data_IF_919629273032
#
_entry.id   IF_919629273032
#
_cell.length_a   1.000
_cell.length_b   1.000
_cell.length_c   1.000
_cell.angle_alpha   90.00
_cell.angle_beta   90.00
_cell.angle_gamma   90.00
#
_symmetry.space_group_name_H-M   'P 1'
#
loop_
_entity.id
_entity.type
_entity.pdbx_description
1 polymer ?
#
# COMPACT_ATOMS: atom_id res chain seq x y z
N UNK A 1 -35.75 -28.85 45.07
CA UNK A 1 -34.71 -27.86 44.18
C UNK A 1 -36.02 -26.70 44.23
N UNK A 2 -35.82 -25.56 44.83
CA UNK A 2 -36.54 -24.53 44.52
C UNK A 2 -36.26 -23.77 43.56
N UNK A 3 -37.14 -22.53 42.85
CA UNK A 3 -36.98 -22.00 41.84
C UNK A 3 -35.87 -21.18 41.65
N UNK A 4 -35.40 -20.39 43.25
CA UNK A 4 -34.56 -19.88 43.20
C UNK A 4 -32.98 -20.19 43.27
N UNK A 5 -33.43 -21.53 43.46
CA UNK A 5 -31.62 -22.69 43.61
C UNK A 5 -31.12 -22.75 41.97
N UNK A 6 -32.66 -23.77 41.13
CA UNK A 6 -32.33 -23.45 39.45
C UNK A 6 -32.11 -22.56 39.22
N UNK A 7 -32.45 -21.41 39.49
CA UNK A 7 -32.16 -19.98 38.44
C UNK A 7 -30.60 -19.13 39.04
N UNK A 8 -30.40 -19.75 40.24
CA UNK A 8 -28.89 -19.73 40.42
C UNK A 8 -28.06 -20.02 40.30
N UNK A 9 -28.09 -21.33 40.14
CA UNK A 9 -27.37 -22.91 39.29
C UNK A 9 -27.15 -22.34 37.69
N UNK A 10 -28.21 -21.92 37.23
CA UNK A 10 -28.29 -21.72 35.74
C UNK A 10 -28.13 -20.31 35.19
N UNK A 11 -27.80 -19.65 36.19
CA UNK A 11 -27.35 -18.09 35.99
C UNK A 11 -28.56 -17.61 34.52
N UNK A 12 -30.42 -17.31 35.33
CA UNK A 12 -30.59 -17.58 34.33
C UNK A 12 -32.71 -17.03 35.12
N UNK A 13 -33.22 -16.32 34.28
CA UNK A 13 -34.51 -15.89 35.03
C UNK A 13 -35.76 -16.93 35.80
N UNK A 14 -36.73 -17.05 36.52
CA UNK A 14 -37.88 -18.10 36.45
C UNK A 14 -38.93 -17.64 35.08
N UNK A 15 -38.70 -16.69 34.78
CA UNK A 15 -39.72 -16.72 33.18
C UNK A 15 -39.27 -17.36 31.89
N UNK A 16 -37.36 -17.03 32.01
CA UNK A 16 -37.00 -18.12 30.81
C UNK A 16 -36.95 -19.63 31.36
N UNK A 17 -36.75 -20.24 32.93
CA UNK A 17 -37.39 -21.54 33.10
C UNK A 17 -38.45 -21.99 32.58
N UNK A 18 -39.50 -20.97 32.94
CA UNK A 18 -40.85 -21.37 33.28
C UNK A 18 -41.19 -21.72 31.26
N UNK A 19 -41.09 -20.88 30.57
CA UNK A 19 -41.31 -20.71 29.51
C UNK A 19 -40.85 -22.44 28.81
N UNK A 20 -39.51 -22.73 29.23
CA UNK A 20 -38.78 -23.78 28.76
C UNK A 20 -39.36 -24.88 29.26
N UNK A 21 -40.13 -25.15 30.74
CA UNK A 21 -40.65 -26.44 31.34
C UNK A 21 -42.09 -26.54 30.76
N UNK A 22 -42.75 -25.46 30.06
CA UNK A 22 -43.90 -25.26 29.66
C UNK A 22 -43.93 -25.68 27.99
N UNK A 23 -42.87 -25.53 27.30
CA UNK A 23 -42.27 -26.37 26.23
C UNK A 23 -41.96 -27.89 26.38
N UNK A 24 -41.18 -28.40 27.09
CA UNK A 24 -41.02 -29.67 27.57
C UNK A 24 -42.52 -30.19 28.08
N UNK A 25 -43.08 -29.72 28.77
CA UNK A 25 -44.21 -30.55 29.37
C UNK A 25 -45.56 -30.52 27.63
N UNK A 26 -45.12 -30.32 26.87
CA UNK A 26 -46.13 -29.99 25.91
C UNK A 26 -45.73 -31.01 24.76
N UNK A 27 -44.82 -30.73 24.79
CA UNK A 27 -43.84 -30.94 23.05
C UNK A 27 -42.49 -31.97 23.10
N UNK A 28 -41.94 -32.09 24.77
CA UNK A 28 -41.07 -33.69 25.38
C UNK A 28 -39.93 -32.80 24.63
N UNK A 29 -38.75 -33.67 24.15
CA UNK A 29 -37.64 -33.08 23.77
C UNK A 29 -37.42 -32.19 22.62
N UNK A 30 -38.60 -32.45 21.87
CA UNK A 30 -38.75 -31.57 20.60
C UNK A 30 -38.94 -30.00 20.27
N UNK A 31 -39.76 -30.03 22.11
CA UNK A 31 -40.05 -28.49 22.81
C UNK A 31 -38.94 -27.83 23.45
N UNK A 32 -37.69 -28.44 23.38
CA UNK A 32 -36.39 -27.65 23.59
C UNK A 32 -35.52 -27.80 22.62
N UNK A 33 -35.95 -27.90 21.58
CA UNK A 33 -35.01 -27.05 20.24
C UNK A 33 -35.50 -25.66 20.01
N UNK A 34 -34.39 -24.92 19.39
CA UNK A 34 -34.62 -23.65 19.37
C UNK A 34 -36.18 -23.45 17.76
N UNK A 35 -37.08 -22.71 18.03
CA UNK A 35 -38.02 -22.90 17.09
C UNK A 35 -37.27 -21.62 16.11
N UNK A 36 -36.93 -20.65 16.58
CA UNK A 36 -36.18 -19.59 15.59
C UNK A 36 -35.21 -20.36 14.61
N UNK A 37 -35.70 -20.71 13.37
CA UNK A 37 -34.84 -20.94 12.30
C UNK A 37 -33.85 -19.56 11.74
N UNK A 38 -33.37 -18.88 12.09
CA UNK A 38 -32.91 -17.48 12.24
C UNK A 38 -34.21 -17.26 10.77
N UNK A 39 -34.46 -15.42 10.77
CA UNK A 39 -35.05 -14.67 9.56
C UNK A 39 -34.13 -15.50 8.37
N UNK A 40 -35.12 -16.50 7.71
CA UNK A 40 -34.52 -16.28 6.21
C UNK A 40 -33.90 -15.67 5.78
N UNK A 41 -32.67 -15.66 5.30
CA UNK A 41 -31.85 -14.21 4.69
C UNK A 41 -33.05 -14.14 3.56
N UNK A 42 -33.26 -13.25 3.11
CA UNK A 42 -34.05 -12.31 2.05
C UNK A 42 -33.01 -12.54 0.61
N UNK A 43 -33.58 -13.88 -0.08
CA UNK A 43 -32.73 -13.46 -0.88
C UNK A 43 -32.58 -12.64 -2.43
N UNK A 44 -31.92 -11.84 -2.68
CA UNK A 44 -32.08 -10.86 -3.91
C UNK A 44 -32.42 -11.58 -4.98
N UNK A 45 -33.61 -11.69 -5.96
CA UNK A 45 -33.88 -12.23 -7.09
C UNK A 45 -33.17 -12.07 -7.67
N UNK A 46 -32.36 -12.76 -8.96
CA UNK A 46 -31.66 -12.70 -9.88
C UNK A 46 -32.10 -11.50 -11.42
N UNK A 47 -33.35 -11.27 -11.03
CA UNK A 47 -33.44 -10.09 -11.72
C UNK A 47 -33.04 -9.21 -11.19
N UNK A 48 -33.95 -8.70 -9.88
CA UNK A 48 -33.34 -7.58 -9.18
C UNK A 48 -31.69 -7.00 -8.78
N UNK A 49 -30.76 -8.54 -8.70
CA UNK A 49 -29.23 -8.60 -8.84
C UNK A 49 -28.83 -8.32 -10.19
N UNK A 50 -29.49 -8.87 -11.26
CA UNK A 50 -29.00 -8.26 -13.01
C UNK A 50 -29.13 -6.44 -12.52
N UNK A 51 -30.70 -6.25 -12.36
CA UNK A 51 -31.30 -4.71 -12.45
C UNK A 51 -29.86 -4.00 -11.76
N UNK A 52 -29.43 -4.60 -10.22
CA UNK A 52 -28.73 -3.94 -9.91
C UNK A 52 -27.08 -3.68 -10.23
N UNK A 53 -26.63 -4.76 -10.80
CA UNK A 53 -25.22 -4.94 -11.83
C UNK A 53 -25.53 -3.99 -13.22
N UNK A 54 -26.34 -4.09 -13.55
CA UNK A 54 -26.71 -3.20 -14.98
C UNK A 54 -26.78 -1.55 -14.30
N UNK A 55 -27.32 -1.33 -13.57
CA UNK A 55 -27.09 0.16 -12.91
C UNK A 55 -26.06 0.54 -12.48
N UNK A 56 -25.13 -0.19 -11.81
CA UNK A 56 -24.24 -0.28 -11.33
C UNK A 56 -22.77 0.17 -12.05
N UNK A 57 -22.79 -0.64 -13.90
CA UNK A 57 -22.30 -0.08 -14.35
C UNK A 57 -22.45 1.12 -15.34
N UNK A 58 -23.63 2.01 -15.16
CA UNK A 58 -24.05 3.34 -15.67
C UNK A 58 -23.29 4.12 -14.57
N UNK A 59 -23.05 5.55 -15.22
CA UNK A 59 -22.65 6.81 -14.35
C UNK A 59 -23.92 6.97 -13.32
N UNK A 60 -23.79 7.93 -11.79
CA UNK A 60 -24.91 8.53 -11.12
C UNK A 60 -25.52 9.52 -11.89
N UNK A 61 -26.54 9.95 -12.32
CA UNK A 61 -27.06 10.88 -13.22
C UNK A 61 -27.36 11.77 -12.28
N UNK A 62 -26.96 11.87 -10.89
CA UNK A 62 -27.23 13.47 -9.78
C UNK A 62 -25.50 13.78 -10.19
N UNK A 63 -25.02 13.97 -10.81
CA UNK A 63 -23.33 14.65 -10.64
C UNK A 63 -22.63 14.00 -9.85
N UNK A 64 -22.86 13.00 -9.22
CA UNK A 64 -21.76 11.95 -8.75
C UNK A 64 -20.60 11.36 -9.21
N UNK A 65 -19.55 11.54 -8.80
CA UNK A 65 -18.81 10.12 -9.74
C UNK A 65 -18.83 8.31 -9.35
N UNK A 66 -19.58 8.38 -8.53
CA UNK A 66 -19.63 6.82 -8.20
C UNK A 66 -20.48 6.99 -7.75
N UNK A 67 -21.74 5.43 -7.44
CA UNK A 67 -22.45 4.88 -6.50
C UNK A 67 -21.79 4.36 -5.24
N UNK A 68 -22.77 4.79 -4.42
CA UNK A 68 -22.61 4.10 -3.31
C UNK A 68 -23.97 3.59 -2.85
N UNK A 69 -23.66 2.42 -1.72
CA UNK A 69 -24.76 1.34 -2.00
C UNK A 69 -26.29 1.93 -1.59
N UNK A 70 -26.29 3.04 -0.80
CA UNK A 70 -27.53 3.70 -0.05
C UNK A 70 -27.85 4.85 -1.42
N UNK A 71 -27.53 5.19 -2.55
CA UNK A 71 -27.06 5.68 -3.35
C UNK A 71 -28.37 5.26 -4.59
N UNK A 72 -27.88 3.95 -4.76
CA UNK A 72 -27.87 3.50 -5.77
C UNK A 72 -29.54 2.65 -5.27
N UNK A 73 -29.66 2.17 -4.05
CA UNK A 73 -30.74 1.35 -3.59
C UNK A 73 -31.68 2.84 -3.57
N UNK A 74 -31.75 3.82 -3.23
CA UNK A 74 -32.55 4.67 -3.20
C UNK A 74 -33.03 4.92 -4.60
N UNK A 75 -32.55 5.31 -5.74
CA UNK A 75 -32.55 5.55 -7.22
C UNK A 75 -33.40 4.18 -7.73
N UNK A 76 -33.02 2.74 -7.28
CA UNK A 76 -33.74 1.33 -7.76
C UNK A 76 -35.09 0.95 -6.94
N UNK A 77 -35.31 1.66 -5.38
CA UNK A 77 -36.50 1.38 -4.84
C UNK A 77 -36.04 0.19 -4.39
N UNK A 78 -34.71 -0.35 -3.82
CA UNK A 78 -34.49 -1.95 -3.29
C UNK A 78 -33.87 -1.19 -2.02
N UNK A 79 -33.53 -2.33 -1.01
CA UNK A 79 -32.40 -2.47 0.11
C UNK A 79 -30.88 -2.15 0.35
N UNK A 80 -30.34 -1.26 0.74
CA UNK A 80 -29.07 -0.89 0.49
C UNK A 80 -28.00 -2.35 0.98
N UNK A 81 -28.81 -2.83 1.62
CA UNK A 81 -28.41 -4.59 1.75
C UNK A 81 -28.20 -5.68 0.70
N UNK A 82 -29.29 -5.16 -0.20
CA UNK A 82 -29.28 -5.97 -1.49
C UNK A 82 -28.20 -5.32 -2.71
N UNK A 83 -27.94 -4.12 -2.50
CA UNK A 83 -27.16 -4.03 -3.12
C UNK A 83 -25.34 -3.96 -2.75
N UNK A 84 -25.30 -4.12 -1.71
CA UNK A 84 -24.40 -4.38 -0.95
C UNK A 84 -23.78 -5.90 -1.10
N UNK A 85 -24.73 -6.72 -1.00
CA UNK A 85 -24.46 -8.09 -1.77
C UNK A 85 -24.62 -8.02 -2.96
N UNK A 86 -25.39 -7.91 -4.10
CA UNK A 86 -25.00 -8.04 -5.31
C UNK A 86 -23.47 -7.78 -5.71
N UNK A 87 -22.84 -6.49 -5.20
CA UNK A 87 -21.58 -5.65 -5.67
C UNK A 87 -20.26 -7.20 -4.89
N UNK A 88 -21.16 -7.72 -3.69
CA UNK A 88 -19.94 -8.75 -3.06
C UNK A 88 -20.06 -9.60 -3.48
N UNK A 89 -21.19 -10.40 -4.13
CA UNK A 89 -21.05 -11.47 -5.11
C UNK A 89 -19.95 -11.02 -6.65
N UNK A 90 -20.53 -10.52 -7.32
CA UNK A 90 -20.11 -9.71 -8.84
C UNK A 90 -18.44 -9.64 -8.34
N UNK A 91 -17.69 -8.88 -6.96
CA UNK A 91 -16.42 -7.94 -6.60
C UNK A 91 -16.54 -7.36 -7.46
N UNK A 92 -17.65 -6.29 -7.00
CA UNK A 92 -17.46 -4.76 -7.81
C UNK A 92 -17.22 -3.97 -6.12
N UNK A 93 -16.34 -2.94 -6.22
CA UNK A 93 -16.39 -1.97 -6.11
C UNK A 93 -16.42 -1.01 -6.05
N UNK A 94 -17.37 -0.21 -6.44
CA UNK A 94 -17.38 1.39 -7.26
C UNK A 94 -17.29 2.34 -6.43
N UNK A 95 -16.97 2.18 -5.16
CA UNK A 95 -16.28 3.29 -4.29
C UNK A 95 -14.47 3.19 -4.13
N UNK A 96 -14.27 2.06 -4.60
CA UNK A 96 -12.48 2.13 -5.07
C UNK A 96 -12.05 2.49 -6.41
N UNK A 97 -11.03 3.24 -6.41
CA UNK A 97 -10.65 3.68 -7.56
C UNK A 97 -9.36 3.29 -7.28
N UNK A 98 -9.23 2.32 -8.22
CA UNK A 98 -7.75 1.62 -8.49
C UNK A 98 -7.06 2.36 -10.10
N UNK A 99 -6.35 3.23 -9.26
CA UNK A 99 -5.21 3.81 -10.76
C UNK A 99 -4.53 2.68 -10.89
N UNK A 100 -4.47 2.65 -12.54
CA UNK A 100 -3.17 1.86 -13.27
C UNK A 100 -2.63 2.99 -14.30
N UNK A 101 -1.31 2.89 -14.28
CA UNK A 101 -0.34 3.84 -15.25
C UNK A 101 0.07 2.64 -16.23
N UNK A 102 -0.55 2.35 -17.89
CA UNK A 102 0.12 1.94 -18.58
C UNK A 102 1.42 2.42 -19.31
N UNK A 103 2.69 1.82 -18.83
CA UNK A 103 3.80 2.38 -19.67
C UNK A 103 3.36 2.43 -21.25
N UNK A 104 3.86 3.77 -21.68
CA UNK A 104 3.94 4.29 -23.24
C UNK A 104 5.48 3.79 -23.69
N UNK A 105 6.69 3.63 -22.95
CA UNK A 105 7.68 3.50 -22.87
C UNK A 105 8.13 2.63 -24.38
N UNK A 106 8.73 2.69 -25.32
CA UNK A 106 8.78 1.35 -26.85
C UNK A 106 9.96 0.84 -26.47
N UNK A 107 10.34 1.12 -25.24
CA UNK A 107 11.98 0.11 -25.00
C UNK A 107 11.48 -0.77 -23.42
N UNK A 108 10.15 -0.76 -23.39
CA UNK A 108 9.67 -1.18 -22.29
C UNK A 108 10.19 -2.97 -21.44
N UNK A 109 9.97 -3.48 -23.05
CA UNK A 109 9.95 -5.21 -22.64
C UNK A 109 11.32 -5.20 -22.64
N UNK A 110 12.58 -4.48 -23.18
CA UNK A 110 14.02 -4.51 -23.17
C UNK A 110 14.21 -4.23 -22.09
N UNK A 111 14.00 -2.56 -21.29
CA UNK A 111 14.38 -2.07 -19.60
C UNK A 111 13.93 -3.15 -18.71
N UNK A 112 12.12 -3.22 -18.56
CA UNK A 112 11.68 -4.34 -17.81
C UNK A 112 12.94 -5.79 -17.74
N UNK A 113 12.99 -6.37 -19.09
CA UNK A 113 14.19 -7.72 -18.83
C UNK A 113 15.80 -7.44 -18.30
N UNK A 114 16.11 -6.09 -18.42
CA UNK A 114 17.58 -6.18 -17.87
C UNK A 114 17.15 -6.04 -16.33
N UNK A 115 16.33 -5.11 -16.04
CA UNK A 115 16.16 -4.85 -14.60
C UNK A 115 15.88 -6.18 -13.87
N UNK A 116 15.07 -6.89 -14.28
CA UNK A 116 14.48 -8.26 -13.97
C UNK A 116 15.35 -9.01 -13.97
N UNK A 117 16.40 -9.11 -14.83
CA UNK A 117 17.61 -10.16 -14.70
C UNK A 117 18.54 -9.57 -13.62
N UNK A 118 18.70 -8.18 -13.55
CA UNK A 118 19.69 -8.33 -12.15
C UNK A 118 19.00 -8.47 -11.11
N UNK A 119 17.97 -8.52 -10.96
CA UNK A 119 17.13 -9.02 -9.37
C UNK A 119 16.94 -10.75 -9.10
N UNK A 120 17.08 -10.99 -10.38
CA UNK A 120 16.95 -12.47 -10.66
C UNK A 120 18.10 -13.26 -10.51
N UNK A 121 19.33 -12.53 -11.73
CA UNK A 121 20.33 -13.36 -11.69
C UNK A 121 21.70 -12.55 -11.96
N UNK A 122 22.08 -11.71 -11.01
CA UNK A 122 23.08 -10.41 -10.81
C UNK A 122 24.34 -10.94 -11.02
N UNK A 123 25.25 -10.11 -11.92
CA UNK A 123 26.17 -10.65 -12.26
C UNK A 123 27.21 -11.22 -11.58
N UNK A 124 28.01 -12.35 -11.24
CA UNK A 124 29.25 -12.77 -10.08
C UNK A 124 29.87 -11.54 -9.70
N UNK A 125 29.47 -11.33 -8.53
CA UNK A 125 30.89 -10.21 -7.55
C UNK A 125 30.16 -8.74 -7.91
N UNK A 126 29.46 -8.73 -8.67
CA UNK A 126 28.88 -7.32 -9.31
C UNK A 126 28.03 -7.17 -7.53
N UNK A 127 27.91 -6.01 -7.22
CA UNK A 127 26.73 -5.13 -6.56
C UNK A 127 25.72 -4.51 -7.37
N UNK A 128 24.41 -4.86 -6.62
CA UNK A 128 23.44 -4.53 -7.34
C UNK A 128 22.49 -3.08 -6.35
N UNK A 129 22.82 -2.07 -6.55
CA UNK A 129 22.01 -1.09 -5.63
C UNK A 129 20.53 -0.66 -6.83
N UNK A 130 19.39 -0.61 -6.05
CA UNK A 130 18.21 -0.37 -6.67
C UNK A 130 18.20 1.42 -6.05
N UNK A 131 18.12 2.46 -6.28
CA UNK A 131 18.56 3.68 -6.17
C UNK A 131 16.93 4.64 -6.29
N UNK A 132 16.63 5.51 -5.72
CA UNK A 132 15.80 6.41 -5.83
C UNK A 132 15.66 7.22 -4.89
N UNK A 133 15.05 8.59 -5.58
CA UNK A 133 14.67 9.81 -3.96
C UNK A 133 13.16 10.32 -3.36
N UNK A 134 13.23 10.33 -2.30
CA UNK A 134 12.25 10.51 -1.91
C UNK A 134 12.18 12.32 -1.80
N UNK A 135 11.61 13.41 -2.42
CA UNK A 135 11.67 14.39 -2.44
C UNK A 135 10.62 15.37 -1.80
N UNK A 136 11.07 16.31 -1.29
CA UNK A 136 10.29 17.81 -0.93
C UNK A 136 9.47 17.36 0.56
N UNK A 137 10.17 16.33 1.19
CA UNK A 137 10.15 16.13 2.90
C UNK A 137 9.97 17.07 3.38
N UNK A 138 8.41 16.96 4.01
CA UNK A 138 8.27 18.03 5.00
C UNK A 138 8.50 17.92 6.08
N UNK A 139 9.35 19.07 6.76
CA UNK A 139 9.60 19.01 8.24
C UNK A 139 8.71 19.39 8.97
N UNK A 140 7.52 19.01 9.29
CA UNK A 140 5.97 18.97 9.87
C UNK A 140 5.85 19.23 11.47
N UNK A 141 5.75 19.98 11.71
CA UNK A 141 5.12 20.01 14.17
C UNK A 141 4.11 20.26 13.89
N UNK A 142 3.74 19.71 15.08
CA UNK A 142 2.37 19.80 15.62
C UNK A 142 1.78 21.35 16.25
N UNK A 143 0.76 22.18 16.10
CA UNK A 143 0.75 23.15 16.87
C UNK A 143 0.44 22.80 18.73
N UNK A 144 -0.51 21.57 18.66
CA UNK A 144 -1.01 21.43 19.94
C UNK A 144 -0.09 19.80 20.16
N UNK A 145 -0.35 19.69 21.74
CA UNK A 145 0.06 18.29 21.95
C UNK A 145 -0.26 17.10 20.87
N UNK A 146 0.23 16.04 20.81
CA UNK A 146 -0.56 14.63 20.56
C UNK A 146 -0.83 14.02 22.00
N UNK A 147 -2.27 13.82 21.92
CA UNK A 147 -2.86 12.62 22.71
C UNK A 147 -2.20 11.31 22.50
N UNK A 148 -2.28 10.73 23.54
CA UNK A 148 -1.45 9.05 23.55
C UNK A 148 -2.31 8.52 23.55
N UNK A 149 -2.29 7.56 22.71
CA UNK A 149 -2.56 6.06 22.99
C UNK A 149 -3.31 5.29 24.57
N UNK A 150 -4.21 5.34 24.21
CA UNK A 150 -4.68 4.52 25.95
C UNK A 150 -5.92 3.73 25.28
N UNK A 151 -6.28 2.69 26.14
CA UNK A 151 -6.97 1.53 26.12
C UNK A 151 -8.57 2.07 26.05
N UNK A 152 -9.11 1.99 24.79
CA UNK A 152 -10.25 2.37 24.07
C UNK A 152 -10.03 3.35 23.10
N UNK A 153 -9.01 3.99 23.42
CA UNK A 153 -8.78 5.53 22.43
C UNK A 153 -7.51 5.47 21.93
N UNK A 154 -7.97 5.87 20.27
CA UNK A 154 -6.71 5.66 19.66
C UNK A 154 -5.77 6.84 19.80
N UNK A 155 -4.67 7.00 18.91
CA UNK A 155 -3.91 8.34 19.25
C UNK A 155 -4.50 9.13 18.24
N UNK A 156 -4.83 10.75 19.03
CA UNK A 156 -5.00 11.95 18.75
C UNK A 156 -3.77 12.89 18.21
N UNK A 157 -4.38 13.68 16.64
CA UNK A 157 -3.24 14.55 16.54
C UNK A 157 -4.06 15.24 15.73
N UNK A 158 -3.51 16.99 16.70
CA UNK A 158 -4.33 18.34 16.08
C UNK A 158 -3.98 18.30 14.81
N UNK A 159 -5.20 18.71 13.92
CA UNK A 159 -5.22 19.07 12.07
C UNK A 159 -4.05 20.07 12.11
N UNK A 160 -4.11 21.29 12.88
CA UNK A 160 -3.02 22.31 12.69
C UNK A 160 -1.16 21.80 12.84
N UNK A 161 -0.62 22.24 11.53
CA UNK A 161 0.50 22.15 11.63
C UNK A 161 1.67 23.40 11.43
N UNK A 162 2.51 23.00 11.76
CA UNK A 162 3.90 24.30 11.40
C UNK A 162 4.62 23.45 10.55
N UNK A 163 4.77 24.29 9.15
CA UNK A 163 6.01 23.59 7.96
C UNK A 163 7.45 24.22 8.48
N UNK A 164 8.09 23.44 9.10
CA UNK A 164 9.30 24.17 9.20
C UNK A 164 10.54 24.15 7.95
N UNK A 165 10.27 23.60 7.05
CA UNK A 165 11.23 23.72 5.89
C UNK A 165 11.12 21.96 5.32
N UNK A 166 11.64 21.88 4.09
CA UNK A 166 11.73 20.55 3.34
C UNK A 166 12.82 20.43 3.35
N UNK A 167 13.16 18.63 3.16
CA UNK A 167 14.56 18.03 2.53
C UNK A 167 13.88 16.83 1.48
N UNK A 168 14.94 16.51 1.12
CA UNK A 168 15.55 15.16 0.17
C UNK A 168 15.47 14.19 0.43
N UNK A 169 15.75 13.10 0.69
CA UNK A 169 16.09 11.98 0.75
C UNK A 169 16.91 10.99 -0.67
N UNK A 170 18.05 10.89 -0.48
CA UNK A 170 18.39 9.75 -1.64
C UNK A 170 18.40 8.57 -1.19
N UNK A 171 17.91 7.29 -1.58
CA UNK A 171 18.58 5.88 -1.13
C UNK A 171 19.00 5.11 -2.16
N UNK A 172 19.96 4.15 -1.41
CA UNK A 172 20.44 3.46 -2.11
C UNK A 172 19.99 1.52 -1.74
N UNK A 173 19.18 1.27 -2.19
CA UNK A 173 19.02 -0.38 -1.47
C UNK A 173 19.86 -1.39 -1.94
N UNK A 174 20.63 -2.26 -1.43
CA UNK A 174 21.49 -3.11 -1.96
C UNK A 174 20.69 -4.34 -2.31
N UNK A 175 20.55 -4.57 -3.16
CA UNK A 175 19.22 -5.50 -3.25
C UNK A 175 19.27 -6.93 -3.10
N UNK A 176 20.82 -7.36 -2.56
CA UNK A 176 21.08 -8.88 -1.88
C UNK A 176 21.28 -9.18 -0.64
N UNK A 177 21.43 -7.51 0.13
CA UNK A 177 21.66 -7.97 1.67
C UNK A 177 20.56 -7.05 1.99
N UNK A 178 19.50 -6.11 1.84
CA UNK A 178 18.39 -5.46 2.21
C UNK A 178 19.03 -4.06 2.39
N UNK A 179 20.29 -4.20 2.47
CA UNK A 179 20.97 -2.55 3.40
C UNK A 179 20.58 -1.42 2.86
N UNK A 180 20.56 -0.19 3.26
CA UNK A 180 20.26 1.23 2.71
C UNK A 180 21.24 1.71 2.96
N UNK A 181 21.80 2.25 1.98
CA UNK A 181 22.67 3.79 2.05
C UNK A 181 21.48 4.89 1.70
N UNK A 182 21.67 6.25 2.82
CA UNK A 182 21.14 7.11 2.77
C UNK A 182 21.70 8.30 2.49
N UNK A 183 21.03 9.51 1.97
CA UNK A 183 21.82 10.63 2.30
C UNK A 183 21.08 11.90 2.20
N UNK A 184 20.56 12.42 3.00
CA UNK A 184 19.57 13.81 2.96
C UNK A 184 20.46 15.20 2.20
N UNK A 185 19.64 15.27 1.95
CA UNK A 185 19.69 16.95 0.63
C UNK A 185 18.64 17.74 0.78
N UNK A 186 19.05 19.05 0.60
CA UNK A 186 18.35 20.45 0.45
C UNK A 186 17.77 20.55 -0.96
N UNK A 187 18.22 20.34 -1.97
CA UNK A 187 17.55 20.14 -3.35
C UNK A 187 17.64 18.83 -4.24
N UNK A 188 17.09 17.79 -4.81
CA UNK A 188 17.58 17.06 -5.20
C UNK A 188 17.43 17.03 -7.14
N UNK A 189 18.76 18.09 -7.15
CA UNK A 189 19.34 18.09 -8.36
C UNK A 189 20.40 17.16 -8.85
N UNK A 190 20.73 17.30 -10.30
CA UNK A 190 21.85 16.55 -10.98
C UNK A 190 22.60 16.15 -9.98
N UNK A 191 23.15 17.54 -9.62
CA UNK A 191 24.73 17.77 -8.97
C UNK A 191 24.46 16.60 -7.75
N UNK A 192 23.36 17.12 -6.58
CA UNK A 192 22.93 16.55 -5.43
C UNK A 192 23.12 14.52 -5.69
N UNK A 193 22.76 14.20 -6.82
CA UNK A 193 22.56 13.10 -7.50
C UNK A 193 24.02 12.53 -7.79
N UNK A 194 24.69 13.13 -8.65
CA UNK A 194 25.84 12.91 -8.73
C UNK A 194 26.73 12.82 -7.31
N UNK A 195 27.08 13.53 -6.56
CA UNK A 195 27.72 13.51 -5.64
C UNK A 195 26.95 12.61 -4.17
N UNK A 196 25.72 12.00 -4.49
CA UNK A 196 25.20 10.84 -3.88
C UNK A 196 25.51 9.42 -4.36
N UNK A 197 26.21 9.63 -5.88
CA UNK A 197 26.65 8.23 -6.70
C UNK A 197 28.03 8.01 -6.47
N UNK A 198 28.93 9.31 -6.25
CA UNK A 198 29.91 9.35 -5.88
C UNK A 198 30.56 8.74 -4.69
N UNK A 199 29.71 9.37 -3.67
CA UNK A 199 29.72 8.53 -2.18
C UNK A 199 29.35 7.10 -1.92
N UNK A 200 28.58 6.70 -2.74
CA UNK A 200 27.71 5.43 -3.17
C UNK A 200 29.02 4.21 -3.28
N UNK A 201 29.82 4.76 -4.52
CA UNK A 201 30.82 4.02 -5.43
C UNK A 201 32.16 4.47 -4.40
N UNK A 202 32.18 4.96 -3.51
CA UNK A 202 33.58 5.58 -2.78
C UNK A 202 33.15 4.26 -1.67
N UNK A 203 32.47 3.91 -1.18
CA UNK A 203 32.07 2.47 -0.54
C UNK A 203 32.57 1.60 -0.30
N UNK A 204 32.85 1.16 -1.93
CA UNK A 204 33.61 -0.05 -3.02
C UNK A 204 34.52 -0.03 -3.32
N UNK A 205 35.32 -1.57 -3.30
CA UNK A 205 36.31 -1.53 -4.34
C UNK A 205 36.55 -1.01 -5.71
N UNK A 206 37.48 -0.32 -6.36
CA UNK A 206 37.74 0.12 -7.72
C UNK A 206 37.42 -1.13 -8.49
N UNK A 207 37.55 -2.60 -8.23
CA UNK A 207 37.57 -3.49 -8.81
C UNK A 207 36.45 -4.14 -9.29
N UNK A 208 35.44 -3.48 -8.66
CA UNK A 208 34.06 -4.21 -7.92
C UNK A 208 33.29 -3.60 -8.85
N UNK A 209 32.10 -4.37 -9.76
CA UNK A 209 31.20 -3.67 -11.01
C UNK A 209 29.95 -3.47 -10.23
N UNK A 210 29.58 -2.51 -10.71
CA UNK A 210 28.15 -1.94 -9.52
C UNK A 210 27.21 -1.57 -10.87
N UNK A 211 26.21 -2.01 -10.34
CA UNK A 211 25.06 -1.83 -11.18
C UNK A 211 24.01 -0.98 -10.25
N UNK A 212 23.28 -0.16 -11.06
CA UNK A 212 22.33 0.95 -10.21
C UNK A 212 21.27 1.10 -10.80
N UNK A 213 20.39 1.01 -10.65
CA UNK A 213 19.09 0.91 -10.67
C UNK A 213 17.89 2.08 -10.46
N UNK A 214 17.84 2.63 -11.32
CA UNK A 214 17.20 4.39 -11.22
C UNK A 214 15.87 4.64 -12.04
N UNK A 215 15.38 5.09 -11.45
CA UNK A 215 14.40 5.62 -12.77
C UNK A 215 14.37 6.26 -13.78
N UNK A 216 13.32 6.28 -14.61
CA UNK A 216 13.94 7.32 -15.77
C UNK A 216 13.68 8.65 -16.15
N UNK A 217 13.72 9.21 -14.84
CA UNK A 217 13.87 10.63 -14.57
C UNK A 217 15.08 11.37 -15.69
N UNK A 218 14.77 12.73 -15.88
CA UNK A 218 15.77 13.41 -16.67
C UNK A 218 16.48 13.79 -16.34
N UNK A 219 16.27 13.96 -15.18
CA UNK A 219 17.93 14.51 -14.12
C UNK A 219 19.01 13.53 -14.06
N UNK A 220 18.17 12.14 -13.72
CA UNK A 220 19.52 10.93 -14.02
C UNK A 220 20.08 10.88 -15.24
N UNK A 221 19.59 11.58 -16.55
CA UNK A 221 20.31 11.70 -17.84
C UNK A 221 21.51 12.62 -18.53
N UNK A 222 21.73 13.73 -17.22
CA UNK A 222 22.05 14.83 -17.40
C UNK A 222 23.72 14.61 -18.16
N UNK A 223 24.03 15.48 -18.96
CA UNK A 223 25.69 15.58 -18.94
C UNK A 223 26.80 15.16 -17.90
N UNK A 224 26.19 16.17 -16.76
CA UNK A 224 27.34 15.44 -15.43
C UNK A 224 27.20 14.20 -15.33
N UNK A 225 25.87 13.32 -15.19
CA UNK A 225 25.85 11.87 -15.16
C UNK A 225 26.88 10.90 -15.84
N UNK A 226 26.47 11.53 -16.84
CA UNK A 226 27.47 10.69 -18.23
C UNK A 226 28.75 10.79 -17.82
N UNK A 227 29.41 12.15 -17.73
CA UNK A 227 30.73 12.39 -17.22
C UNK A 227 31.14 11.04 -16.40
N UNK A 228 30.27 11.43 -14.91
CA UNK A 228 30.45 10.50 -14.00
C UNK A 228 30.62 8.59 -14.01
N UNK A 229 29.85 8.69 -15.40
CA UNK A 229 29.81 6.92 -15.59
C UNK A 229 31.25 6.97 -16.26
N UNK A 230 31.27 8.01 -17.91
CA UNK A 230 32.33 7.91 -18.10
C UNK A 230 33.87 7.88 -17.42
N UNK A 231 33.92 8.08 -16.17
CA UNK A 231 34.56 8.28 -15.33
C UNK A 231 35.13 7.44 -14.32
N UNK A 232 33.90 6.04 -13.85
CA UNK A 232 33.90 4.94 -13.29
C UNK A 232 33.21 4.05 -14.43
N UNK A 233 34.32 3.25 -15.11
CA UNK A 233 34.20 2.42 -16.08
C UNK A 233 33.26 1.20 -15.45
N UNK A 234 33.37 0.84 -14.21
CA UNK A 234 32.79 -0.30 -13.28
C UNK A 234 31.32 -0.40 -13.26
N UNK A 235 31.10 1.16 -13.18
CA UNK A 235 29.32 1.33 -12.96
C UNK A 235 28.60 1.45 -14.21
N UNK A 236 27.39 1.14 -13.61
CA UNK A 236 26.64 0.44 -14.94
C UNK A 236 25.02 1.42 -14.41
N UNK A 237 24.73 2.27 -15.18
CA UNK A 237 23.05 2.74 -14.83
C UNK A 237 22.14 1.90 -15.53
N UNK A 238 21.40 1.63 -14.79
CA UNK A 238 20.21 0.63 -15.57
C UNK A 238 19.00 1.59 -15.09
N UNK A 239 17.86 1.61 -16.37
CA UNK A 239 16.40 2.10 -16.02
C UNK A 239 15.35 1.94 -16.11
N UNK A 240 14.67 1.94 -15.29
CA UNK A 240 12.95 1.25 -15.50
C UNK A 240 12.62 1.83 -16.55
N UNK A 241 11.57 1.05 -17.04
CA UNK A 241 10.51 1.76 -17.94
C UNK A 241 9.79 3.19 -17.58
N UNK A 242 9.85 4.03 -18.06
CA UNK A 242 8.32 5.00 -17.56
C UNK A 242 7.01 4.45 -17.01
N UNK A 243 6.68 5.42 -16.10
CA UNK A 243 5.42 5.01 -15.49
C UNK A 243 5.82 3.49 -14.62
N UNK A 244 7.10 2.46 -14.56
CA UNK A 244 7.11 1.63 -14.26
C UNK A 244 8.15 1.47 -12.85
N UNK A 245 8.09 2.66 -11.72
CA UNK A 245 8.57 2.54 -10.57
C UNK A 245 8.20 1.29 -9.66
N UNK A 246 7.46 -0.02 -10.16
CA UNK A 246 7.36 -0.97 -9.31
C UNK A 246 8.18 -1.69 -9.53
N UNK A 247 9.48 -1.30 -10.76
CA UNK A 247 10.27 -2.09 -10.78
C UNK A 247 11.36 -1.65 -9.95
N UNK A 248 11.58 -0.84 -9.40
CA UNK A 248 12.35 -0.26 -8.80
C UNK A 248 11.82 -0.45 -6.95
N UNK A 249 13.00 -1.27 -6.71
CA UNK A 249 12.74 -2.28 -5.34
C UNK A 249 13.25 -1.21 -4.07
N UNK A 250 13.96 -0.30 -3.92
CA UNK A 250 14.13 1.08 -3.33
C UNK A 250 12.50 1.59 -2.79
N UNK A 251 11.63 1.79 -3.97
CA UNK A 251 10.35 2.24 -3.44
C UNK A 251 9.83 1.67 -2.35
N UNK A 252 9.37 0.04 -2.33
CA UNK A 252 8.85 -0.90 -1.24
C UNK A 252 9.82 -0.32 0.14
N UNK A 253 10.73 -0.16 -0.08
CA UNK A 253 11.85 0.78 1.22
C UNK A 253 11.24 1.95 1.54
N UNK A 254 11.23 2.98 0.90
CA UNK A 254 11.29 4.24 0.75
C UNK A 254 9.09 4.61 1.28
N UNK A 255 8.34 3.57 0.89
CA UNK A 255 7.09 3.18 1.60
C UNK A 255 7.40 2.81 2.80
N UNK A 256 7.50 2.46 3.33
CA UNK A 256 8.26 1.59 4.64
C UNK A 256 8.68 2.80 5.52
N UNK A 257 9.53 3.85 5.16
CA UNK A 257 10.12 5.14 5.26
C UNK A 257 8.73 5.83 6.01
N UNK A 258 8.39 6.40 4.91
CA UNK A 258 6.55 6.56 4.77
C UNK A 258 5.55 6.46 6.17
N UNK A 259 5.40 5.47 6.06
CA UNK A 259 4.24 5.09 7.07
C UNK A 259 5.19 4.87 8.31
N UNK A 260 6.16 4.45 8.69
CA UNK A 260 7.16 4.35 9.89
C UNK A 260 7.69 5.77 10.71
N UNK A 261 8.07 6.68 9.45
CA UNK A 261 8.86 7.80 10.03
C UNK A 261 8.14 8.99 9.93
N UNK A 262 7.86 9.02 9.07
CA UNK A 262 7.26 10.87 7.74
C UNK A 262 5.38 10.66 8.12
N UNK A 263 4.53 9.88 7.71
CA UNK A 263 3.22 9.91 8.16
C UNK A 263 3.11 10.85 9.32
N UNK A 264 3.09 10.01 10.54
CA UNK A 264 3.30 10.48 12.13
C UNK A 264 4.18 11.26 12.63
N UNK A 265 5.46 11.42 11.58
CA UNK A 265 6.48 12.01 12.41
C UNK A 265 6.08 13.41 12.75
N UNK A 266 6.83 13.98 14.05
CA UNK A 266 7.05 15.37 14.35
C UNK A 266 8.36 15.81 14.06
N UNK A 267 8.35 16.83 13.58
CA UNK A 267 9.64 17.78 13.26
C UNK A 267 9.76 19.00 13.47
N UNK A 268 10.68 19.85 14.11
CA UNK A 268 10.46 20.53 14.88
C UNK A 268 12.00 21.50 13.79
N UNK A 269 12.78 20.53 12.70
CA UNK A 269 13.57 21.44 11.82
C UNK A 269 13.76 20.73 10.81
N UNK A 270 14.52 21.28 9.72
CA UNK A 270 14.90 19.86 8.71
C UNK A 270 16.10 19.14 9.31
N UNK A 271 16.96 19.69 9.92
CA UNK A 271 17.59 18.96 10.70
C UNK A 271 16.99 17.89 11.23
N UNK A 272 16.36 18.08 12.34
CA UNK A 272 15.36 16.99 13.01
C UNK A 272 14.96 15.72 12.07
N UNK A 273 14.55 16.41 11.68
CA UNK A 273 14.01 15.43 10.25
C UNK A 273 15.11 14.68 9.93
N UNK A 274 16.25 15.12 9.42
CA UNK A 274 17.29 14.41 8.46
C UNK A 274 18.04 13.87 9.65
N UNK A 275 18.13 14.01 10.83
CA UNK A 275 18.38 12.91 11.78
C UNK A 275 17.65 11.74 12.31
N UNK A 276 16.13 11.91 12.27
CA UNK A 276 15.28 10.70 12.39
C UNK A 276 15.25 9.44 11.46
N UNK A 277 15.08 10.43 9.81
CA UNK A 277 15.47 9.41 8.92
C UNK A 277 16.39 8.49 8.67
N UNK A 278 18.03 9.36 8.74
CA UNK A 278 19.49 8.70 9.10
C UNK A 278 19.20 8.08 10.30
N UNK A 279 18.61 7.81 11.67
CA UNK A 279 18.75 6.78 12.38
C UNK A 279 17.75 5.82 12.09
N UNK A 280 16.40 6.42 11.48
CA UNK A 280 15.79 4.70 10.88
C UNK A 280 16.75 3.85 10.04
N UNK A 281 17.24 4.72 8.69
CA UNK A 281 18.46 3.68 8.05
C UNK A 281 18.87 3.21 8.81
N UNK A 282 19.86 3.37 10.17
CA UNK A 282 20.94 2.98 11.07
C UNK A 282 20.34 1.28 11.62
N UNK A 283 18.81 1.79 12.08
CA UNK A 283 18.21 0.80 12.31
C UNK A 283 17.36 0.04 11.67
N UNK A 284 17.04 0.26 10.52
CA UNK A 284 16.94 -1.31 9.54
C UNK A 284 18.06 -1.68 9.07
N UNK A 285 19.19 -1.24 8.96
CA UNK A 285 20.45 -1.72 8.52
C UNK A 285 20.93 -3.12 9.43
N UNK A 286 21.10 -2.87 10.95
CA UNK A 286 20.86 -4.14 11.82
C UNK A 286 20.23 -4.76 11.83
N UNK A 287 18.88 -5.44 11.07
CA UNK A 287 18.30 -6.55 10.78
C UNK A 287 17.86 -6.66 9.02
N UNK A 288 18.42 -5.60 8.26
CA UNK A 288 18.06 -5.72 6.52
C UNK A 288 18.42 -7.36 6.69
N UNK A 289 16.89 -7.39 5.40
CA UNK A 289 17.12 -8.46 4.61
C UNK A 289 16.32 -8.34 3.35
N UNK A 290 17.21 -9.48 2.22
CA UNK A 290 16.68 -8.97 0.65
C UNK A 290 14.68 -8.57 0.57
N UNK A 291 15.09 -7.88 -0.06
CA UNK A 291 13.27 -8.06 -0.72
C UNK A 291 12.88 -9.15 -1.25
N UNK A 292 12.32 -10.00 -0.77
CA UNK A 292 11.43 -11.10 -1.15
C UNK A 292 10.47 -10.95 -2.86
N UNK A 293 11.04 -11.08 -3.89
CA UNK A 293 9.92 -10.89 -4.71
C UNK A 293 9.05 -12.15 -4.71
N UNK A 294 7.94 -11.71 -4.52
CA UNK A 294 6.39 -12.47 -3.95
C UNK A 294 6.20 -12.89 -5.81
N UNK A 295 6.24 -11.87 -6.62
CA UNK A 295 5.41 -11.87 -7.70
C UNK A 295 5.80 -13.24 -8.76
N UNK A 296 4.70 -14.27 -8.93
CA UNK A 296 4.67 -15.76 -9.73
C UNK A 296 3.41 -15.26 -11.14
N UNK A 297 3.52 -14.06 -10.99
CA UNK A 297 2.34 -14.27 -12.91
C UNK A 297 2.81 -12.95 -13.00
N UNK A 298 3.73 -12.88 -13.56
CA UNK A 298 3.99 -11.69 -14.41
C UNK A 298 3.16 -11.34 -15.66
N UNK A 299 2.11 -11.96 -16.12
CA UNK A 299 1.18 -11.66 -17.12
C UNK A 299 0.33 -10.61 -16.69
N UNK A 300 0.09 -10.29 -15.13
CA UNK A 300 -1.30 -9.71 -14.66
C UNK A 300 -0.19 -8.40 -14.85
N UNK A 301 0.78 -7.77 -14.99
CA UNK A 301 1.49 -6.44 -14.72
C UNK A 301 1.92 -6.53 -16.25
N UNK A 302 2.81 -7.62 -16.60
CA UNK A 302 3.69 -7.25 -17.78
C UNK A 302 2.59 -8.10 -18.99
N UNK A 303 1.59 -7.62 -18.91
CA UNK A 303 0.63 -7.57 -20.02
C UNK A 303 1.28 -6.69 -21.66
N UNK A 304 1.64 -7.77 -22.70
CA UNK A 304 1.57 -7.22 -23.76
C UNK A 304 0.27 -6.20 -24.23
N UNK A 305 0.68 -5.02 -24.78
CA UNK A 305 -0.31 -4.41 -25.62
C UNK A 305 -1.88 -5.67 -25.63
N UNK A 306 -2.68 -5.17 -24.59
CA UNK A 306 -4.02 -5.03 -24.84
C UNK A 306 -4.52 -3.75 -25.61
N UNK A 307 -4.74 -3.91 -26.84
CA UNK A 307 -5.02 -2.85 -27.44
C UNK A 307 -6.71 -2.57 -27.45
N UNK A 308 -6.50 -1.00 -27.06
CA UNK A 308 -7.74 -0.50 -26.10
C UNK A 308 -8.54 -1.16 -27.13
N UNK A 309 -9.55 -2.34 -27.03
CA UNK A 309 -10.65 -2.34 -28.07
C UNK A 309 -11.68 -1.14 -27.54
N UNK A 310 -11.88 -0.38 -28.15
CA UNK A 310 -12.67 1.04 -28.12
C UNK A 310 -14.07 0.29 -28.37
N UNK A 311 -14.83 -0.32 -27.17
CA UNK A 311 -16.37 -0.63 -27.22
C UNK A 311 -17.43 0.83 -27.52
N UNK A 312 -17.88 1.07 -28.88
CA UNK A 312 -18.33 1.77 -29.67
C UNK A 312 -19.98 2.23 -28.71
#
# INVERSE_FOLDING_TARGET
>A
MSWREICGRLVCSQVFIGRWKLRFLAERLEGLYPRHQGSRRQQTSLRTEARILKATMQPPTDGATHWSTRRLASKLGVNHMQVARAWANAGLQPHRMQRYVASNDPDFEAKALDVIGLYVNPPQHAIVFSVDEKTAIQALDRTLPVLPLSPGRAERHGFEYIRNGTLSLYAALDTRTGRVIGKTVARHTSEEFVAFLVALVAEHAAEQEIHIIADNLSAHKTQRVQEFLAAHAHVHLHFTPTYSSWLNQVEIWLSKLERHVIARGIFKSPADLARKLMRYIQEHNKTAAPIKWKYTDPSRRIGAHLSAVTVH
#
